data_IF_154639969310
#
_entry.id   IF_154639969310
#
_cell.length_a   1.000
_cell.length_b   1.000
_cell.length_c   1.000
_cell.angle_alpha   90.00
_cell.angle_beta   90.00
_cell.angle_gamma   90.00
#
_symmetry.space_group_name_H-M   'P 1'
#
loop_
_entity.id
_entity.type
_entity.pdbx_description
1 polymer ?
#
# COMPACT_ATOMS: atom_id res chain seq x y z
N UNK A 1 7.44 -8.69 29.48
CA UNK A 1 8.00 -10.00 28.30
C UNK A 1 8.10 -8.87 26.99
N UNK A 2 9.50 -8.71 26.54
CA UNK A 2 8.91 -7.75 25.42
C UNK A 2 7.96 -8.88 23.89
N UNK A 3 7.53 -7.40 23.76
CA UNK A 3 6.05 -8.32 22.60
C UNK A 3 7.22 -8.04 21.24
N UNK A 4 6.82 -8.78 19.97
CA UNK A 4 7.77 -8.67 18.73
C UNK A 4 6.55 -7.74 17.84
N UNK A 5 6.72 -6.94 17.88
CA UNK A 5 5.49 -5.96 17.04
C UNK A 5 6.17 -6.64 15.67
N UNK A 6 5.35 -6.57 14.54
CA UNK A 6 5.44 -6.91 13.17
C UNK A 6 5.20 -5.32 12.60
N UNK A 7 6.52 -5.23 11.48
CA UNK A 7 5.91 -3.99 10.54
C UNK A 7 4.98 -4.76 9.02
N UNK A 8 4.27 -3.51 9.69
CA UNK A 8 3.27 -3.80 8.22
C UNK A 8 2.98 -3.46 6.79
N UNK A 9 3.20 -2.04 6.96
CA UNK A 9 3.79 -1.12 5.75
C UNK A 9 4.96 0.20 6.33
N UNK A 10 5.35 0.44 4.65
CA UNK A 10 6.58 1.60 5.28
C UNK A 10 6.61 2.58 4.12
N UNK A 11 6.97 3.48 4.51
CA UNK A 11 7.49 4.79 3.05
C UNK A 11 9.07 5.35 3.54
N UNK A 12 9.59 5.24 2.34
CA UNK A 12 10.92 5.92 2.44
C UNK A 12 10.86 7.57 1.54
N UNK A 13 10.93 8.49 2.23
CA UNK A 13 11.55 10.01 2.23
C UNK A 13 12.67 9.78 1.33
N UNK A 14 12.98 9.78 0.32
CA UNK A 14 14.47 9.99 -0.26
C UNK A 14 14.73 11.24 -0.21
N UNK A 15 14.54 12.29 -0.31
CA UNK A 15 14.41 13.86 -0.20
C UNK A 15 14.89 14.22 1.30
N UNK A 16 14.02 13.51 2.30
CA UNK A 16 14.43 13.39 4.04
C UNK A 16 15.39 12.63 4.25
N UNK A 17 15.51 11.81 3.76
CA UNK A 17 16.50 10.23 4.06
C UNK A 17 15.54 9.77 5.08
N UNK A 18 14.26 9.50 5.59
CA UNK A 18 13.39 9.32 6.08
C UNK A 18 12.59 8.15 6.15
N UNK A 19 12.61 6.99 7.40
CA UNK A 19 11.87 5.78 6.59
C UNK A 19 10.68 5.91 7.56
N UNK A 20 9.47 5.96 7.26
CA UNK A 20 8.04 5.77 7.92
C UNK A 20 8.03 4.10 8.15
N UNK A 21 7.68 3.85 9.50
CA UNK A 21 7.05 2.28 8.93
C UNK A 21 5.96 1.74 10.43
N UNK A 22 4.78 1.35 9.87
CA UNK A 22 3.35 1.15 10.38
C UNK A 22 3.56 0.18 11.16
N UNK A 23 3.54 0.00 12.43
CA UNK A 23 3.23 -1.13 13.59
C UNK A 23 1.63 -1.98 13.74
N UNK A 24 1.52 -3.27 14.12
CA UNK A 24 0.22 -3.86 14.07
C UNK A 24 -0.45 -2.91 14.48
N UNK A 25 -0.30 -2.60 15.28
CA UNK A 25 -0.76 -1.16 16.71
C UNK A 25 -1.25 -0.43 16.29
N UNK A 26 -0.59 0.16 15.09
CA UNK A 26 -0.67 1.20 14.45
C UNK A 26 0.00 2.57 14.58
N UNK A 27 1.10 2.37 15.53
CA UNK A 27 1.84 3.17 15.74
C UNK A 27 2.97 3.64 14.57
N UNK A 28 3.27 4.77 14.36
CA UNK A 28 4.37 4.72 13.22
C UNK A 28 5.50 5.14 13.37
N UNK A 29 6.44 4.21 12.91
CA UNK A 29 8.09 4.45 13.52
C UNK A 29 8.96 5.16 12.62
N UNK A 30 9.04 6.35 13.26
CA UNK A 30 10.38 7.45 12.21
C UNK A 30 11.54 6.88 12.36
N UNK A 31 12.48 6.96 11.21
CA UNK A 31 13.78 6.44 11.30
C UNK A 31 14.53 7.20 10.14
N UNK A 32 15.59 7.97 11.29
CA UNK A 32 16.21 9.03 10.13
C UNK A 32 17.45 7.51 9.36
N UNK A 33 17.42 7.82 8.24
CA UNK A 33 18.39 7.06 7.71
C UNK A 33 19.71 7.52 7.60
N UNK A 34 20.00 8.51 7.10
CA UNK A 34 21.61 9.29 7.44
C UNK A 34 22.16 8.63 8.28
N UNK A 35 21.89 8.68 9.68
CA UNK A 35 22.41 8.57 11.02
C UNK A 35 22.36 7.11 11.06
N UNK A 36 21.44 6.68 12.08
CA UNK A 36 21.47 5.25 12.25
C UNK A 36 19.62 4.60 12.01
N UNK A 37 20.06 4.09 10.65
CA UNK A 37 18.63 3.48 10.65
C UNK A 37 17.90 2.60 11.22
N UNK A 38 18.39 1.59 12.23
CA UNK A 38 18.00 0.70 13.11
C UNK A 38 17.39 1.47 14.99
N UNK A 39 17.68 2.81 14.87
CA UNK A 39 16.91 3.67 15.84
C UNK A 39 15.50 4.58 15.07
N UNK A 40 14.42 3.97 15.88
CA UNK A 40 13.17 5.32 15.80
C UNK A 40 13.88 6.47 16.65
N UNK A 41 13.82 7.46 15.52
CA UNK A 41 14.00 9.05 16.23
C UNK A 41 12.93 9.56 16.75
N UNK A 42 11.53 8.91 16.23
CA UNK A 42 10.43 9.57 16.73
C UNK A 42 9.41 8.45 16.37
N UNK A 43 8.29 8.25 17.47
CA UNK A 43 7.21 7.36 17.45
C UNK A 43 5.97 8.13 17.56
N UNK A 44 5.19 7.72 16.75
CA UNK A 44 3.35 8.34 16.67
C UNK A 44 2.97 7.07 16.95
N UNK A 45 1.95 8.03 18.48
CA UNK A 45 0.99 6.86 18.90
C UNK A 45 -0.23 7.33 18.78
N UNK A 46 -1.26 6.32 18.69
CA UNK A 46 -2.55 7.00 18.03
C UNK A 46 -3.70 7.84 19.42
N UNK A 47 -3.92 8.52 19.09
CA UNK A 47 -4.95 9.16 20.63
C UNK A 47 -5.99 8.10 20.90
N UNK A 48 -6.85 7.36 19.70
CA UNK A 48 -7.24 6.30 20.08
C UNK A 48 -7.33 4.99 19.15
N UNK A 49 -8.27 3.92 19.05
CA UNK A 49 -7.88 3.05 18.45
C UNK A 49 -8.09 3.31 16.83
N UNK A 50 -9.10 4.27 17.16
CA UNK A 50 -9.99 4.44 16.01
C UNK A 50 -8.62 5.28 15.06
N UNK A 51 -8.52 6.05 15.91
CA UNK A 51 -6.85 6.44 14.98
C UNK A 51 -5.47 6.35 14.20
N UNK A 52 -5.46 4.27 14.43
CA UNK A 52 -4.80 3.54 14.38
C UNK A 52 -4.61 4.08 12.92
N UNK A 53 -3.46 4.53 12.17
CA UNK A 53 -2.69 4.34 10.89
C UNK A 53 -2.37 2.78 10.22
N UNK A 54 -2.72 2.48 9.27
CA UNK A 54 -2.72 0.64 9.32
C UNK A 54 -1.83 0.92 7.81
N UNK A 55 -2.28 1.79 7.07
CA UNK A 55 -1.53 1.46 5.14
C UNK A 55 -0.84 3.23 5.15
N UNK A 56 0.14 2.97 4.31
CA UNK A 56 1.10 4.25 3.95
C UNK A 56 1.28 4.27 2.44
N UNK A 57 1.28 5.21 2.35
CA UNK A 57 1.71 5.83 0.57
C UNK A 57 2.44 7.13 0.91
N UNK A 58 4.04 6.90 -0.19
CA UNK A 58 4.50 8.21 -0.70
C UNK A 58 4.10 8.51 -1.95
N UNK A 59 3.47 10.02 -2.29
CA UNK A 59 3.25 10.30 -3.02
C UNK A 59 4.37 11.36 -3.46
N UNK A 60 4.88 12.14 -5.13
CA UNK A 60 5.55 13.31 -5.18
C UNK A 60 4.53 14.21 -5.91
N UNK A 61 4.15 14.94 -5.49
CA UNK A 61 2.96 16.16 -5.86
C UNK A 61 3.74 17.15 -6.81
N UNK A 62 3.48 17.66 -7.77
CA UNK A 62 3.79 18.92 -8.31
C UNK A 62 2.88 19.79 -8.80
N UNK A 63 2.92 20.87 -8.61
CA UNK A 63 2.07 22.08 -8.61
C UNK A 63 3.06 23.59 -9.18
N UNK A 64 2.31 24.91 -9.77
CA UNK A 64 2.64 25.65 -9.96
C UNK A 64 2.38 26.33 -9.27
N UNK A 65 3.44 27.44 -8.71
CA UNK A 65 3.14 28.79 -7.67
C UNK A 65 3.95 29.81 -8.46
N UNK A 66 3.36 30.63 -8.76
CA UNK A 66 4.29 32.21 -9.16
C UNK A 66 4.74 31.95 -10.76
N UNK A 67 4.64 31.25 -11.68
CA UNK A 67 5.02 30.63 -12.75
C UNK A 67 5.92 29.48 -12.31
N UNK A 68 6.40 29.36 -11.11
CA UNK A 68 7.71 28.25 -11.23
C UNK A 68 7.20 26.60 -10.75
N UNK A 69 7.39 25.74 -11.23
CA UNK A 69 7.05 24.54 -10.76
C UNK A 69 7.66 24.06 -9.68
N UNK A 70 6.73 23.60 -8.82
CA UNK A 70 7.10 22.95 -7.25
C UNK A 70 6.96 21.98 -7.37
N UNK A 71 7.61 21.03 -6.61
CA UNK A 71 7.48 19.71 -5.72
C UNK A 71 7.37 19.45 -4.67
N UNK A 72 6.93 18.60 -4.21
CA UNK A 72 7.12 17.99 -2.80
C UNK A 72 6.49 16.64 -2.38
N UNK A 73 7.36 15.73 -1.56
CA UNK A 73 7.15 14.19 -1.30
C UNK A 73 6.55 14.76 -0.33
N UNK A 74 5.23 13.78 -0.11
CA UNK A 74 3.97 14.00 1.07
C UNK A 74 3.88 11.64 1.34
N UNK A 75 3.88 11.83 2.36
CA UNK A 75 3.35 10.60 3.06
C UNK A 75 1.90 10.82 3.56
N UNK A 76 1.10 9.79 3.12
CA UNK A 76 0.26 9.85 3.87
C UNK A 76 -0.49 8.27 4.46
N UNK A 77 -1.59 8.67 5.04
CA UNK A 77 -1.48 7.23 6.06
C UNK A 77 -3.50 6.90 6.10
N UNK A 78 -3.32 6.06 5.65
CA UNK A 78 -4.55 5.09 6.06
C UNK A 78 -5.25 4.92 7.40
N UNK A 79 -6.17 5.05 8.00
CA UNK A 79 -7.01 4.75 9.62
C UNK A 79 -7.50 3.94 9.47
N UNK A 80 -7.60 3.13 10.28
CA UNK A 80 -8.46 2.19 10.66
C UNK A 80 -10.01 3.37 11.08
N UNK A 81 -10.23 4.19 11.33
CA UNK A 81 -11.70 4.65 11.04
C UNK A 81 -12.21 5.48 9.84
N UNK A 82 -11.24 4.76 8.65
CA UNK A 82 -11.42 4.92 7.34
C UNK A 82 -10.86 6.54 6.48
N UNK A 83 -10.40 7.44 7.35
CA UNK A 83 -9.58 8.87 7.24
C UNK A 83 -8.26 8.58 6.55
N UNK A 84 -8.10 9.45 5.48
CA UNK A 84 -6.66 9.25 5.11
C UNK A 84 -6.35 11.16 5.94
N UNK A 85 -4.90 10.72 6.40
CA UNK A 85 -4.48 11.42 7.13
C UNK A 85 -3.15 12.00 6.04
N UNK A 86 -2.25 13.53 6.84
CA UNK A 86 -1.17 13.53 6.05
C UNK A 86 0.01 13.85 7.39
N UNK A 87 1.21 12.72 7.33
CA UNK A 87 2.40 12.04 7.93
C UNK A 87 3.22 12.99 7.31
N UNK A 88 3.37 13.71 6.77
CA UNK A 88 4.81 14.08 6.27
C UNK A 88 4.67 14.90 4.87
N UNK A 89 5.45 16.39 4.83
CA UNK A 89 4.84 17.00 3.47
C UNK A 89 6.33 17.92 4.20
N UNK A 90 6.63 18.76 3.05
CA UNK A 90 7.42 19.65 3.70
C UNK A 90 6.89 21.26 3.11
N UNK A 91 6.33 21.15 2.21
CA UNK A 91 6.03 22.49 1.58
C UNK A 91 4.49 23.08 1.18
N UNK A 92 3.77 21.98 1.41
CA UNK A 92 2.29 21.89 1.52
C UNK A 92 1.68 21.36 3.09
N UNK A 93 0.59 21.59 2.84
CA UNK A 93 -0.10 21.43 4.43
C UNK A 93 -1.70 20.65 4.11
N UNK A 94 -2.06 19.47 4.82
CA UNK A 94 -3.41 18.84 4.31
C UNK A 94 -4.03 19.54 5.85
N UNK A 95 -5.27 20.72 5.58
CA UNK A 95 -6.13 21.03 6.51
C UNK A 95 -6.56 20.42 7.28
N UNK A 96 -7.36 19.16 6.66
CA UNK A 96 -8.12 18.56 7.71
C UNK A 96 -7.83 16.85 7.30
N UNK A 97 -8.20 15.78 7.97
CA UNK A 97 -8.48 14.53 7.07
C UNK A 97 -9.56 14.53 6.30
N UNK A 98 -9.68 13.49 4.93
CA UNK A 98 -10.45 13.09 4.06
C UNK A 98 -11.21 12.07 4.58
N UNK A 99 -12.42 11.83 4.95
CA UNK A 99 -12.93 10.57 5.15
C UNK A 99 -12.87 9.70 3.72
N UNK A 100 -12.33 9.03 3.67
CA UNK A 100 -12.13 7.73 2.08
C UNK A 100 -13.11 6.97 2.58
N UNK A 101 -13.66 5.96 3.33
CA UNK A 101 -14.17 5.12 3.52
C UNK A 101 -15.46 4.80 4.76
N UNK A 102 -15.81 3.99 5.17
CA UNK A 102 -16.83 3.77 6.22
C UNK A 102 -16.39 2.79 6.79
N UNK A 103 -15.58 2.87 7.59
CA UNK A 103 -14.62 1.68 7.99
C UNK A 103 -13.04 1.67 7.87
N UNK A 104 -12.44 0.74 8.27
CA UNK A 104 -11.16 0.61 7.71
C UNK A 104 -10.55 0.64 6.74
N UNK A 105 -9.47 1.70 6.19
CA UNK A 105 -8.50 1.84 4.75
C UNK A 105 -7.65 0.52 4.61
N UNK A 106 -8.11 -0.44 4.10
CA UNK A 106 -7.08 -2.26 3.69
C UNK A 106 -6.05 -1.64 2.84
N UNK A 107 -6.01 -0.99 2.07
CA UNK A 107 -5.28 -0.62 1.05
C UNK A 107 -4.68 0.67 0.36
N UNK A 108 -3.87 1.42 -0.27
CA UNK A 108 -3.60 2.46 -0.86
C UNK A 108 -2.44 2.60 -1.46
N UNK A 109 -2.33 3.02 -2.58
CA UNK A 109 -1.50 3.11 -3.63
C UNK A 109 -1.83 4.36 -4.46
N UNK A 110 -0.35 5.03 -4.95
CA UNK A 110 -0.53 6.42 -5.73
C UNK A 110 -0.44 5.99 -7.39
N UNK A 111 -0.90 6.91 -7.97
CA UNK A 111 -0.73 6.13 -9.36
C UNK A 111 0.28 6.43 -10.06
N UNK A 112 0.91 5.51 -10.89
CA UNK A 112 2.13 5.96 -11.37
C UNK A 112 1.97 6.28 -13.23
N UNK A 113 2.14 7.56 -13.46
CA UNK A 113 2.03 8.11 -14.83
C UNK A 113 2.97 7.91 -15.60
N UNK A 114 2.84 8.05 -17.04
CA UNK A 114 3.94 8.25 -18.01
C UNK A 114 3.77 9.02 -18.71
N UNK A 115 5.14 9.73 -19.20
CA UNK A 115 5.18 11.31 -19.62
C UNK A 115 4.16 10.67 -21.15
N UNK A 116 3.98 12.34 -22.05
CA UNK A 116 3.87 12.09 -23.18
C UNK A 116 4.35 11.19 -24.27
N UNK A 117 5.79 11.20 -24.03
CA UNK A 117 6.89 10.10 -25.19
C UNK A 117 6.49 9.00 -24.82
N UNK A 118 5.59 8.24 -23.82
CA UNK A 118 5.45 6.89 -23.09
C UNK A 118 6.28 6.63 -23.28
N UNK A 119 8.09 6.93 -22.90
CA UNK A 119 9.38 6.14 -22.57
C UNK A 119 9.79 6.72 -20.89
N UNK A 120 9.31 7.77 -20.60
CA UNK A 120 9.69 7.88 -19.02
C UNK A 120 8.29 8.28 -17.61
N UNK A 121 8.72 7.33 -16.71
CA UNK A 121 7.66 7.41 -15.84
C UNK A 121 8.15 8.68 -15.12
N UNK A 122 6.23 9.54 -14.93
CA UNK A 122 6.45 11.05 -14.57
C UNK A 122 6.55 10.29 -12.95
N UNK A 123 7.90 10.95 -12.22
CA UNK A 123 7.94 11.17 -11.09
C UNK A 123 7.10 11.75 -9.95
N UNK A 124 5.47 11.97 -10.56
CA UNK A 124 4.52 12.94 -9.96
C UNK A 124 3.75 11.94 -9.94
N UNK A 125 2.37 12.18 -8.96
CA UNK A 125 0.98 11.44 -8.59
C UNK A 125 0.47 12.60 -8.98
N UNK A 126 -1.13 12.27 -9.68
CA UNK A 126 -2.12 12.89 -9.93
C UNK A 126 -3.45 12.25 -9.36
N UNK A 127 -3.15 10.88 -8.60
CA UNK A 127 -4.36 10.10 -8.71
C UNK A 127 -4.03 9.04 -7.12
N UNK A 128 -4.26 9.02 -6.48
CA UNK A 128 -4.61 8.19 -4.76
C UNK A 128 -5.77 6.81 -5.43
N UNK A 129 -5.08 5.86 -4.78
CA UNK A 129 -6.53 4.58 -4.94
C UNK A 129 -6.24 4.38 -3.36
N UNK A 130 -7.71 3.51 -2.91
CA UNK A 130 -7.63 3.34 -1.33
C UNK A 130 -9.00 2.59 -2.07
N UNK A 131 -8.35 1.17 -1.12
CA UNK A 131 -9.67 -0.04 -0.65
C UNK A 131 -9.84 0.45 0.44
N UNK A 132 -11.10 -0.26 0.90
CA UNK A 132 -11.69 0.21 2.18
C UNK A 132 -12.68 -1.64 2.68
N UNK A 133 -12.90 -1.27 4.09
CA UNK A 133 -13.72 -2.34 4.30
C UNK A 133 -15.23 -2.28 4.36
N UNK A 134 -15.37 -1.39 3.67
CA UNK A 134 -17.19 -1.12 2.94
C UNK A 134 -17.08 -1.75 1.33
N UNK A 135 -16.04 -2.38 1.14
CA UNK A 135 -16.42 -3.03 -0.18
C UNK A 135 -16.45 -2.06 -1.32
N UNK A 136 -15.48 -1.20 -0.93
CA UNK A 136 -15.15 0.09 -2.47
C UNK A 136 -13.86 0.26 -2.90
N UNK A 137 -13.45 0.21 -3.56
CA UNK A 137 -12.36 0.74 -4.02
C UNK A 137 -12.71 2.49 -4.59
N UNK A 138 -12.30 3.14 -4.50
CA UNK A 138 -12.06 4.53 -4.38
C UNK A 138 -10.84 4.96 -4.90
N UNK A 139 -11.13 5.69 -5.98
CA UNK A 139 -9.83 7.01 -7.18
C UNK A 139 -9.99 8.23 -6.48
N UNK A 140 -8.71 9.36 -5.98
CA UNK A 140 -8.87 10.66 -5.97
C UNK A 140 -8.09 11.30 -6.85
N UNK A 141 -8.45 12.34 -7.04
CA UNK A 141 -7.58 13.30 -7.24
C UNK A 141 -7.03 14.34 -6.27
N UNK A 142 -5.76 14.03 -6.40
CA UNK A 142 -4.64 14.76 -5.20
C UNK A 142 -3.64 15.48 -6.19
N UNK A 143 -3.98 16.67 -5.63
CA UNK A 143 -2.82 17.64 -6.16
C UNK A 143 -2.61 19.04 -4.76
N UNK A 144 -1.72 20.04 -5.26
CA UNK A 144 -1.83 21.62 -4.08
C UNK A 144 -2.53 22.57 -5.16
N UNK A 145 -3.10 23.12 -4.40
CA UNK A 145 -3.38 24.33 -4.24
C UNK A 145 -2.66 25.39 -3.55
N UNK A 146 -1.87 26.28 -4.94
CA UNK A 146 -1.36 27.68 -3.99
C UNK A 146 -2.17 28.04 -3.62
N UNK A 147 -2.41 28.83 -2.25
CA UNK A 147 -2.83 30.18 -1.59
C UNK A 147 -1.69 31.33 -0.88
N UNK A 148 -2.16 32.12 -0.68
CA UNK A 148 -1.23 33.22 -0.28
C UNK A 148 -0.18 32.89 0.83
N UNK A 149 -1.39 31.93 1.94
CA UNK A 149 -0.86 31.74 3.65
C UNK A 149 -0.11 30.38 3.47
N UNK A 150 -0.36 29.34 2.71
CA UNK A 150 0.13 28.12 2.92
C UNK A 150 -0.75 27.36 1.86
N UNK A 151 0.44 26.52 0.74
CA UNK A 151 0.25 25.88 -0.45
C UNK A 151 -0.89 24.06 0.17
N UNK A 152 -2.02 24.20 0.47
CA UNK A 152 -2.62 22.96 0.94
C UNK A 152 -3.18 22.21 -0.16
N UNK A 153 -3.04 20.81 0.58
CA UNK A 153 -2.81 19.76 -0.48
C UNK A 153 -4.87 19.25 -0.42
N UNK A 154 -5.17 19.03 -1.62
CA UNK A 154 -7.22 18.48 -1.54
C UNK A 154 -7.16 17.10 -2.11
N UNK A 155 -7.58 16.53 -1.73
CA UNK A 155 -8.20 15.32 -2.12
C UNK A 155 -9.34 15.02 -2.59
N UNK A 156 -10.25 14.45 -3.57
CA UNK A 156 -11.16 14.59 -4.42
C UNK A 156 -11.40 13.37 -5.21
N UNK A 157 -12.79 13.13 -4.40
CA UNK A 157 -13.47 11.70 -5.13
C UNK A 157 -13.60 12.10 -6.40
N UNK A 158 -12.89 10.62 -7.65
CA UNK A 158 -13.03 10.73 -9.07
C UNK A 158 -14.27 9.85 -9.20
N UNK A 159 -14.16 8.75 -8.56
CA UNK A 159 -14.92 7.75 -9.11
C UNK A 159 -15.36 5.96 -8.10
N UNK A 160 -15.93 5.48 -7.60
CA UNK A 160 -16.20 4.70 -6.40
C UNK A 160 -16.26 3.55 -7.45
N UNK A 161 -15.86 2.13 -6.85
CA UNK A 161 -15.64 0.52 -7.69
C UNK A 161 -16.39 -0.13 -6.68
N UNK A 162 -17.68 -0.56 -6.84
CA UNK A 162 -17.99 -1.38 -5.62
C UNK A 162 -17.46 -3.48 -6.28
N UNK A 163 -16.77 -3.79 -5.15
CA UNK A 163 -16.19 -5.13 -4.76
C UNK A 163 -16.87 -5.89 -4.71
N UNK A 164 -17.01 -7.30 -5.09
CA UNK A 164 -17.70 -8.27 -4.42
C UNK A 164 -17.47 -9.02 -3.16
N UNK A 165 -15.59 -8.72 -3.06
CA UNK A 165 -14.92 -9.24 -1.72
C UNK A 165 -14.31 -7.70 -1.14
N UNK A 166 -13.75 -7.49 0.31
CA UNK A 166 -13.16 -6.63 0.33
C UNK A 166 -11.62 -6.86 -0.18
N UNK A 167 -11.28 -5.49 -0.90
CA UNK A 167 -9.95 -4.85 -1.29
C UNK A 167 -9.10 -5.07 -0.22
N UNK A 168 -7.58 -6.31 -0.51
CA UNK A 168 -6.60 -6.18 0.09
C UNK A 168 -5.09 -5.73 -0.30
N UNK A 169 -5.20 -5.72 -1.83
CA UNK A 169 -4.21 -5.04 -2.46
C UNK A 169 -4.43 -4.21 -3.49
N UNK A 170 -3.86 -2.93 -3.64
CA UNK A 170 -4.42 -2.05 -5.03
C UNK A 170 -3.03 -1.82 -5.64
N UNK A 171 -2.89 -1.58 -6.97
CA UNK A 171 -1.58 -1.32 -7.69
C UNK A 171 -2.18 -0.78 -8.99
N UNK A 172 -1.95 0.75 -9.16
CA UNK A 172 -2.57 1.61 -9.94
C UNK A 172 -1.35 1.95 -11.06
N UNK A 173 -1.47 1.80 -12.13
CA UNK A 173 -0.37 2.24 -13.50
C UNK A 173 -1.14 2.49 -14.11
N UNK A 174 -1.05 4.46 -14.64
CA UNK A 174 -1.69 5.28 -15.33
C UNK A 174 -3.05 5.35 -15.32
N UNK A 175 -4.49 4.57 -15.82
CA UNK A 175 -5.64 4.40 -16.05
C UNK A 175 -5.60 2.78 -15.61
N UNK A 176 -4.64 2.10 -15.26
CA UNK A 176 -5.19 0.55 -14.94
C UNK A 176 -5.54 0.45 -13.41
N UNK A 177 -6.21 -0.07 -12.69
CA UNK A 177 -5.98 -0.54 -11.68
C UNK A 177 -6.24 -2.21 -11.70
N UNK A 178 -5.46 -2.69 -10.96
CA UNK A 178 -5.46 -4.18 -10.25
C UNK A 178 -5.94 -4.08 -9.21
N UNK A 179 -6.67 -5.33 -8.47
CA UNK A 179 -6.88 -4.96 -7.44
C UNK A 179 -7.48 -6.61 -6.79
N UNK A 180 -6.30 -7.16 -5.42
CA UNK A 180 -6.92 -8.44 -4.99
C UNK A 180 -8.15 -7.89 -3.99
N UNK A 181 -8.90 -9.04 -4.28
CA UNK A 181 -9.86 -8.70 -3.29
C UNK A 181 -10.27 -10.42 -2.63
N UNK A 182 -10.37 -10.50 -1.20
CA UNK A 182 -11.34 -11.56 -0.81
C UNK A 182 -12.27 -11.53 -0.67
N UNK A 183 -12.98 -13.01 -0.59
CA UNK A 183 -14.81 -13.09 0.14
C UNK A 183 -14.89 -14.41 1.01
N UNK A 184 -15.37 -14.79 1.65
CA UNK A 184 -16.39 -15.53 2.69
C UNK A 184 -15.79 -17.50 2.40
N UNK A 185 -15.16 -17.14 1.08
CA UNK A 185 -14.90 -18.47 0.63
C UNK A 185 -13.11 -18.71 0.13
N UNK A 186 -12.37 -17.27 1.12
CA UNK A 186 -10.79 -17.27 1.14
C UNK A 186 -10.26 -17.72 -0.12
N UNK A 187 -11.83 -17.49 -1.03
CA UNK A 187 -10.36 -17.53 -2.54
C UNK A 187 -10.34 -15.72 -3.26
N UNK A 188 -8.81 -15.89 -2.89
CA UNK A 188 -8.55 -14.42 -3.66
C UNK A 188 -9.03 -14.58 -4.99
N UNK A 189 -9.14 -13.28 -5.26
CA UNK A 189 -9.81 -12.74 -6.70
C UNK A 189 -8.96 -12.00 -7.11
N UNK A 190 -8.49 -11.67 -8.37
CA UNK A 190 -7.79 -10.37 -9.07
C UNK A 190 -8.65 -10.14 -9.98
N UNK A 191 -8.97 -8.76 -9.76
CA UNK A 191 -9.91 -8.04 -10.71
C UNK A 191 -8.94 -6.36 -11.35
N UNK A 192 -9.20 -6.68 -12.88
CA UNK A 192 -8.77 -5.44 -13.45
C UNK A 192 -9.76 -4.71 -13.99
N UNK A 193 -9.31 -3.29 -13.74
CA UNK A 193 -10.09 -1.84 -13.90
C UNK A 193 -9.08 -0.82 -14.79
N UNK A 194 -9.80 -0.32 -15.80
CA UNK A 194 -9.32 0.34 -16.83
C UNK A 194 -10.31 1.97 -16.62
N UNK A 195 -9.86 2.99 -16.22
CA UNK A 195 -10.81 4.72 -16.14
C UNK A 195 -10.34 5.30 -17.69
N UNK A 196 -11.50 4.87 -18.33
CA UNK A 196 -11.68 5.83 -20.04
C UNK A 196 -11.66 7.09 -19.38
N UNK A 197 -11.47 8.22 -20.01
CA UNK A 197 -12.50 9.50 -20.25
C UNK A 197 -11.81 10.38 -19.34
N UNK A 198 -10.34 10.30 -19.59
CA UNK A 198 -9.75 11.96 -18.73
C UNK A 198 -9.96 13.07 -19.48
N UNK A 199 -10.53 12.97 -20.66
CA UNK A 199 -10.83 13.83 -21.10
C UNK A 199 -12.05 14.20 -21.31
N UNK A 200 -13.23 13.11 -21.05
CA UNK A 200 -14.51 13.88 -20.54
C UNK A 200 -15.09 13.90 -19.23
N UNK A 201 -15.83 14.63 -18.94
CA UNK A 201 -16.44 14.72 -17.73
C UNK A 201 -16.61 13.81 -16.51
N UNK A 202 -17.23 12.74 -17.44
CA UNK A 202 -17.38 11.22 -16.50
C UNK A 202 -16.04 10.23 -16.65
N UNK A 203 -15.22 9.84 -15.80
CA UNK A 203 -14.80 8.59 -16.11
C UNK A 203 -15.71 7.47 -16.31
N UNK A 204 -15.31 6.31 -16.99
CA UNK A 204 -16.03 5.32 -17.39
C UNK A 204 -15.36 3.89 -17.03
N UNK A 205 -15.09 2.98 -16.46
CA UNK A 205 -14.79 1.65 -16.16
C UNK A 205 -15.30 0.80 -17.18
N UNK A 206 -13.95 0.21 -17.43
CA UNK A 206 -14.11 -0.87 -18.22
C UNK A 206 -12.98 -1.85 -17.50
N UNK A 207 -14.09 -3.07 -16.94
CA UNK A 207 -13.65 -4.27 -16.14
C UNK A 207 -12.68 -4.65 -17.71
N UNK A 208 -11.25 -5.11 -17.00
CA UNK A 208 -10.57 -6.20 -18.08
C UNK A 208 -10.86 -7.33 -17.51
N UNK A 209 -10.74 -8.42 -18.52
CA UNK A 209 -11.37 -9.66 -18.42
C UNK A 209 -9.97 -9.98 -19.09
N UNK A 210 -9.03 -11.29 -18.51
CA UNK A 210 -8.35 -12.22 -19.09
C UNK A 210 -9.00 -13.16 -19.95
N UNK A 211 -8.93 -13.07 -21.30
CA UNK A 211 -8.72 -14.51 -22.19
C UNK A 211 -8.92 -15.84 -21.65
N UNK A 212 -9.48 -16.53 -21.32
CA UNK A 212 -8.71 -18.13 -20.64
C UNK A 212 -8.04 -18.83 -21.92
N UNK A 213 -6.36 -18.59 -21.07
CA UNK A 213 -5.78 -19.11 -21.95
C UNK A 213 -5.68 -20.38 -22.34
N UNK A 214 -5.39 -21.23 -23.09
CA UNK A 214 -5.85 -22.49 -23.41
C UNK A 214 -4.58 -23.72 -22.47
N UNK A 215 -3.96 -23.38 -21.67
CA UNK A 215 -3.56 -23.57 -20.32
C UNK A 215 -4.08 -23.44 -19.00
N UNK A 216 -5.28 -23.28 -19.47
CA UNK A 216 -6.19 -23.42 -18.00
C UNK A 216 -6.89 -24.41 -17.90
N UNK A 217 -6.98 -25.18 -19.10
CA UNK A 217 -7.45 -26.37 -18.85
C UNK A 217 -7.01 -27.22 -18.52
N UNK A 218 -5.43 -27.67 -18.74
CA UNK A 218 -5.11 -28.49 -17.67
C UNK A 218 -5.17 -28.76 -16.36
N UNK A 219 -5.51 -29.56 -15.71
CA UNK A 219 -5.55 -30.13 -14.31
C UNK A 219 -4.20 -29.93 -14.17
N UNK A 220 -3.46 -28.71 -13.23
CA UNK A 220 -1.76 -29.30 -12.10
C UNK A 220 -2.56 -30.64 -11.90
N UNK A 221 -1.97 -31.38 -12.69
CA UNK A 221 -1.90 -32.83 -11.83
C UNK A 221 -0.60 -32.45 -10.89
N UNK A 222 -0.36 -32.19 -9.73
CA UNK A 222 0.87 -32.42 -9.18
C UNK A 222 1.19 -34.12 -9.04
N UNK A 223 1.68 -34.57 -9.83
CA UNK A 223 1.84 -36.00 -9.71
C UNK A 223 2.84 -36.06 -8.64
N UNK A 224 2.77 -36.25 -6.96
CA UNK A 224 4.10 -36.27 -6.16
C UNK A 224 4.32 -37.60 -6.81
N UNK A 225 5.49 -37.92 -7.62
CA UNK A 225 6.45 -38.74 -8.22
C UNK A 225 7.34 -39.25 -6.52
N UNK A 226 6.46 -39.97 -6.12
CA UNK A 226 6.91 -40.37 -4.62
C UNK A 226 7.62 -41.91 -5.17
N UNK A 227 9.48 -41.68 -5.56
CA UNK A 227 9.51 -42.39 -5.98
C UNK A 227 10.32 -42.62 -4.62
N UNK A 228 10.44 -43.90 -3.65
CA UNK A 228 10.04 -44.17 -2.53
C UNK A 228 11.63 -43.92 -2.03
N UNK A 229 12.26 -43.26 -1.36
CA UNK A 229 13.30 -43.11 -0.02
C UNK A 229 12.80 -43.13 1.22
N UNK A 230 11.56 -43.29 1.70
CA UNK A 230 11.31 -43.13 2.57
C UNK A 230 11.41 -44.39 3.65
N UNK A 231 13.09 -43.93 3.87
CA UNK A 231 13.45 -45.36 5.15
C UNK A 231 14.98 -44.73 5.35
N UNK A 232 15.57 -43.41 5.43
CA UNK A 232 16.78 -42.79 6.06
C UNK A 232 17.15 -41.86 6.57
N UNK A 233 15.79 -41.05 6.40
CA UNK A 233 15.75 -39.73 7.09
C UNK A 233 14.93 -39.66 8.72
N UNK A 234 14.42 -40.90 8.67
CA UNK A 234 14.33 -41.09 10.21
C UNK A 234 15.11 -41.34 11.64
N UNK A 235 16.49 -41.83 10.53
CA UNK A 235 17.58 -41.99 12.15
C UNK A 235 18.87 -41.03 12.42
N UNK A 236 18.45 -39.78 11.18
CA UNK A 236 19.53 -38.96 11.71
C UNK A 236 18.43 -37.97 13.02
N UNK A 237 17.28 -37.97 13.20
CA UNK A 237 16.62 -37.11 14.58
C UNK A 237 16.91 -37.65 15.76
N UNK A 238 17.34 -39.44 16.07
CA UNK A 238 17.67 -39.99 17.10
C UNK A 238 19.02 -40.04 17.71
N UNK A 239 19.57 -39.60 16.75
CA UNK A 239 21.53 -39.99 17.37
C UNK A 239 22.25 -38.60 17.65
N UNK A 240 21.37 -36.96 17.74
CA UNK A 240 21.46 -35.63 18.15
C UNK A 240 21.05 -35.77 19.54
N UNK A 241 20.09 -36.25 19.94
CA UNK A 241 19.25 -36.21 20.99
C UNK A 241 20.04 -36.92 22.28
N UNK A 242 21.05 -37.98 22.08
CA UNK A 242 21.68 -38.75 23.01
C UNK A 242 22.99 -38.51 23.33
N UNK A 243 23.48 -37.38 23.22
CA UNK A 243 24.99 -36.73 23.45
C UNK A 243 24.57 -35.14 24.01
N UNK A 244 24.00 -35.03 25.26
CA UNK A 244 24.59 -33.96 26.05
C UNK A 244 24.24 -34.57 27.50
N UNK A 245 24.34 -35.60 28.08
CA UNK A 245 24.71 -35.67 29.31
C UNK A 245 26.17 -36.70 29.98
N UNK A 246 26.95 -35.80 30.51
CA UNK A 246 28.14 -36.33 30.95
C UNK A 246 29.19 -35.93 30.73
N UNK A 247 29.44 -34.98 31.72
CA UNK A 247 30.42 -33.96 31.94
C UNK A 247 30.29 -34.70 33.50
N UNK A 248 31.73 -35.20 34.04
CA UNK A 248 32.12 -34.60 35.73
C UNK A 248 33.19 -35.73 35.89
N UNK A 249 34.25 -35.35 36.39
CA UNK A 249 35.48 -35.81 36.67
C UNK A 249 36.48 -36.31 35.54
#
# INVERSE_FOLDING_TARGET
>A
MPTFQVLSCFAYSRENNRLHSVLQNGEVLLFNCDTNPCRAVEVWIPQTTDEEVLQIVQLTLAYEKEEVMVTDTVILGGMRNGQICLLEAEQCVMIKNVQAHVGTITCMEGATDIGMTGFKLLETNRKLATGGDDLFIKIWEIGVKANELFDSIFIQLLIKIPCVGMPEHICMYENTISVSTSDDSDKGKLHMYRLDGQESKEIQITTLQHTQDEDHTEHVSIYYHYKGHSEHLYEFYKTQHTKTKEGKF
#
